data_IF_814234032828
#
_entry.id   IF_814234032828
#
_cell.length_a   1.000
_cell.length_b   1.000
_cell.length_c   1.000
_cell.angle_alpha   90.00
_cell.angle_beta   90.00
_cell.angle_gamma   90.00
#
_symmetry.space_group_name_H-M   'P 1'
#
loop_
_entity.id
_entity.type
_entity.pdbx_description
1 polymer ?
#
# COMPACT_ATOMS: atom_id res chain seq x y z
N UNK A 1 0.21 -8.16 -6.66
CA UNK A 1 0.43 -7.45 -5.20
C UNK A 1 0.19 -6.22 -5.73
N UNK A 2 -0.40 -5.00 -5.34
CA UNK A 2 -0.35 -3.61 -5.37
C UNK A 2 0.48 -3.27 -4.21
N UNK A 3 1.26 -1.81 -4.49
CA UNK A 3 1.66 -0.98 -3.44
C UNK A 3 1.23 0.25 -3.32
N UNK A 4 1.08 0.77 -3.09
CA UNK A 4 0.40 2.12 -2.77
C UNK A 4 1.62 2.96 -1.65
N UNK A 5 2.37 3.57 -2.82
CA UNK A 5 3.21 4.39 -2.15
C UNK A 5 3.02 5.99 -1.66
N UNK A 6 4.01 6.67 -1.06
CA UNK A 6 3.90 8.39 -1.03
C UNK A 6 2.71 8.07 0.37
N UNK A 7 2.54 7.81 1.54
CA UNK A 7 0.99 7.70 1.88
C UNK A 7 1.01 8.87 2.98
N UNK A 8 2.25 9.17 3.01
CA UNK A 8 2.43 10.64 3.74
C UNK A 8 2.13 11.72 2.75
N UNK A 9 1.99 11.25 1.77
CA UNK A 9 1.18 12.69 1.18
C UNK A 9 -0.28 12.88 1.08
N UNK A 10 -1.04 11.92 2.22
CA UNK A 10 -2.03 12.07 1.87
C UNK A 10 -2.83 12.89 2.66
N UNK A 11 -1.93 13.61 3.80
CA UNK A 11 -2.49 15.04 4.40
C UNK A 11 -2.59 16.42 3.84
N UNK A 12 -1.96 16.47 2.42
CA UNK A 12 -1.46 17.34 1.78
C UNK A 12 -2.20 17.11 0.28
N UNK A 13 -2.71 16.09 0.21
CA UNK A 13 -3.60 16.16 -1.48
C UNK A 13 -4.48 15.57 -1.42
N UNK A 14 -5.42 15.68 -2.29
CA UNK A 14 -6.96 15.07 -2.15
C UNK A 14 -6.78 13.58 -2.82
N UNK A 15 -6.09 12.64 -2.33
CA UNK A 15 -6.31 11.32 -2.68
C UNK A 15 -6.73 10.85 -1.75
N UNK A 16 -7.77 9.83 -1.48
CA UNK A 16 -8.30 8.38 -0.58
C UNK A 16 -7.73 7.11 -0.46
N UNK A 17 -6.71 7.03 0.32
CA UNK A 17 -6.02 6.03 0.61
C UNK A 17 -7.06 4.40 0.46
N UNK A 18 -8.58 4.69 0.95
CA UNK A 18 -9.44 3.56 1.38
C UNK A 18 -10.59 3.86 0.29
N UNK A 19 -10.73 4.57 -0.50
CA UNK A 19 -11.40 4.59 -1.93
C UNK A 19 -10.44 3.89 -2.77
N UNK A 20 -9.45 4.11 -2.77
CA UNK A 20 -8.13 3.29 -3.57
C UNK A 20 -8.21 2.01 -3.53
N UNK A 21 -8.25 1.60 -2.28
CA UNK A 21 -8.13 0.18 -1.76
C UNK A 21 -9.44 -0.36 -1.92
N UNK A 22 -10.84 0.35 -1.53
CA UNK A 22 -12.35 -0.35 -2.22
C UNK A 22 -12.06 -0.40 -3.88
N UNK A 23 -11.46 0.62 -4.81
CA UNK A 23 -11.65 0.37 -6.18
C UNK A 23 -10.37 -0.99 -7.06
N UNK A 24 -9.43 -1.18 -6.31
CA UNK A 24 -8.69 -2.43 -6.18
C UNK A 24 -9.29 -3.77 -5.79
N UNK A 25 -10.15 -3.91 -4.80
CA UNK A 25 -10.61 -4.95 -4.31
C UNK A 25 -11.93 -5.48 -5.19
N UNK A 26 -12.54 -4.19 -5.97
CA UNK A 26 -13.03 -4.22 -6.95
C UNK A 26 -12.89 -5.19 -8.61
N UNK A 27 -11.71 -4.91 -8.61
CA UNK A 27 -11.08 -5.56 -9.69
C UNK A 27 -10.21 -7.20 -9.26
N UNK A 28 -9.92 -7.00 -8.62
CA UNK A 28 -9.13 -8.02 -8.03
C UNK A 28 -9.34 -8.00 -6.38
N UNK A 29 -10.52 -8.74 -5.80
CA UNK A 29 -10.51 -9.17 -4.06
C UNK A 29 -9.16 -9.63 -3.35
N UNK A 30 -8.76 -10.97 -4.00
CA UNK A 30 -7.80 -11.79 -3.18
C UNK A 30 -6.16 -11.16 -3.76
N UNK A 31 -6.35 -9.56 -3.71
CA UNK A 31 -4.68 -8.38 -4.03
C UNK A 31 -4.19 -8.62 -2.34
N UNK A 32 -3.08 -8.61 -2.67
CA UNK A 32 -2.46 -8.34 -1.42
C UNK A 32 -2.52 -6.92 -1.69
N UNK A 33 -1.86 -5.70 -0.86
CA UNK A 33 -2.04 -4.90 -0.87
C UNK A 33 -0.99 -3.96 0.19
N UNK A 34 -0.17 -3.28 0.07
CA UNK A 34 1.01 -2.52 0.85
C UNK A 34 0.82 -0.96 0.83
N UNK A 35 0.76 -0.75 1.72
CA UNK A 35 0.37 1.53 2.06
C UNK A 35 1.68 1.43 2.42
N UNK A 36 2.59 1.95 2.03
CA UNK A 36 3.80 2.53 2.13
C UNK A 36 4.65 4.05 2.19
N UNK A 37 5.56 4.78 2.65
CA UNK A 37 6.26 5.69 1.88
C UNK A 37 7.78 5.38 2.16
N UNK A 38 8.08 5.65 1.22
CA UNK A 38 9.89 5.80 1.12
C UNK A 38 10.07 6.65 1.70
N UNK A 39 10.04 7.65 1.17
CA UNK A 39 10.18 8.77 2.52
C UNK A 39 10.43 8.43 3.79
N UNK A 40 9.55 8.08 4.49
CA UNK A 40 9.25 8.07 5.85
C UNK A 40 9.24 6.70 6.34
N UNK A 41 10.17 5.62 5.55
CA UNK A 41 10.37 4.31 5.83
C UNK A 41 8.82 3.66 6.45
N UNK A 42 8.03 4.30 6.30
CA UNK A 42 6.24 4.19 6.89
C UNK A 42 6.20 2.70 5.85
N UNK A 43 5.10 1.74 6.96
CA UNK A 43 5.14 0.30 6.23
C UNK A 43 6.05 -0.97 5.46
N UNK A 44 7.57 -0.12 5.26
CA UNK A 44 8.41 -1.02 4.62
C UNK A 44 8.69 -2.37 5.54
N UNK A 45 8.32 -2.54 6.99
CA UNK A 45 8.30 -3.83 7.81
C UNK A 45 7.55 -5.24 6.95
N UNK A 46 6.23 -4.34 6.62
CA UNK A 46 5.18 -5.14 6.19
C UNK A 46 5.39 -5.70 5.13
N UNK A 47 6.21 -5.21 4.30
CA UNK A 47 6.24 -5.16 2.77
C UNK A 47 7.28 -6.51 2.66
N UNK A 48 8.56 -6.18 3.40
CA UNK A 48 9.57 -6.65 3.47
C UNK A 48 9.75 -8.36 4.37
N UNK A 49 8.64 -8.96 5.39
CA UNK A 49 8.14 -9.29 5.84
C UNK A 49 7.62 -10.86 5.34
N UNK A 50 6.27 -10.08 4.41
CA UNK A 50 6.25 -10.49 3.19
C UNK A 50 6.72 -11.05 2.18
N UNK A 51 8.22 -10.30 1.11
CA UNK A 51 8.56 -11.01 0.18
C UNK A 51 9.74 -11.73 0.84
N UNK A 52 9.88 -11.57 2.48
CA UNK A 52 10.84 -12.90 3.16
C UNK A 52 9.98 -14.44 2.89
N UNK A 53 9.18 -14.25 2.86
CA UNK A 53 8.16 -15.10 3.08
C UNK A 53 7.56 -15.55 2.13
N UNK A 54 8.07 -15.21 0.94
CA UNK A 54 8.41 -15.93 -0.51
C UNK A 54 9.25 -17.14 -0.89
N UNK A 55 9.98 -17.66 0.09
CA UNK A 55 10.36 -18.67 -0.08
C UNK A 55 9.67 -20.01 -0.44
#
# INVERSE_FOLDING_TARGET
MVIINKIDLSPYVDFDIQECIANIKKIRSNVKIFELSVKTDAGFDSWLDWLRGLK
#
